data_IF_690613291195
#
_entry.id   IF_690613291195
#
_cell.length_a   1.000
_cell.length_b   1.000
_cell.length_c   1.000
_cell.angle_alpha   90.00
_cell.angle_beta   90.00
_cell.angle_gamma   90.00
#
_symmetry.space_group_name_H-M   'P 1'
#
loop_
_entity.id
_entity.type
_entity.pdbx_description
1 polymer ?
#
# COMPACT_ATOMS: atom_id res chain seq x y z
N UNK A 1 6.74 0.98 29.31
CA UNK A 1 7.25 1.79 28.08
C UNK A 1 5.96 1.88 27.59
N UNK A 2 5.42 3.03 27.03
CA UNK A 2 4.57 3.35 26.12
C UNK A 2 4.89 3.28 24.54
N UNK A 3 4.15 3.02 23.84
CA UNK A 3 4.65 3.13 22.11
C UNK A 3 4.58 4.42 21.60
N UNK A 4 3.83 5.70 22.60
CA UNK A 4 4.19 7.06 22.84
C UNK A 4 6.20 7.27 22.63
N UNK A 5 6.10 7.08 24.08
CA UNK A 5 7.44 7.15 24.16
C UNK A 5 8.32 6.33 23.27
N UNK A 6 8.56 5.11 22.64
CA UNK A 6 8.95 4.69 21.81
C UNK A 6 9.59 5.77 20.78
N UNK A 7 8.10 6.21 20.39
CA UNK A 7 7.38 6.80 18.70
C UNK A 7 8.59 8.71 19.00
N UNK A 8 8.77 8.63 19.88
CA UNK A 8 9.84 10.29 20.20
C UNK A 8 11.33 9.44 20.46
N UNK A 9 11.51 8.79 21.39
CA UNK A 9 13.07 8.25 21.38
C UNK A 9 13.68 7.83 20.47
N UNK A 10 12.78 6.97 19.36
CA UNK A 10 13.12 6.67 18.16
C UNK A 10 13.32 8.35 17.06
N UNK A 11 12.43 9.18 17.19
CA UNK A 11 12.10 10.34 16.60
C UNK A 11 11.29 10.17 15.34
N UNK A 12 10.48 9.71 15.08
CA UNK A 12 9.56 8.92 14.39
C UNK A 12 8.99 10.33 13.77
N UNK A 13 8.41 11.16 14.29
CA UNK A 13 8.10 12.04 14.14
C UNK A 13 8.65 13.28 12.78
N UNK A 14 10.01 12.73 12.86
CA UNK A 14 10.97 13.82 11.89
C UNK A 14 11.02 12.80 10.45
N UNK A 15 10.06 11.54 10.37
CA UNK A 15 9.87 11.03 9.20
C UNK A 15 8.64 11.20 7.91
N UNK A 16 8.77 12.44 7.64
CA UNK A 16 7.71 12.77 7.24
C UNK A 16 7.61 12.21 5.44
N UNK A 17 8.58 11.27 5.10
CA UNK A 17 8.56 11.05 3.81
C UNK A 17 8.50 9.40 3.86
N UNK A 18 8.49 8.98 5.05
CA UNK A 18 8.65 7.25 4.98
C UNK A 18 7.16 7.21 5.99
N UNK A 19 6.80 6.33 5.41
CA UNK A 19 5.50 5.21 6.31
C UNK A 19 6.22 4.72 7.46
N UNK A 20 5.73 4.96 8.82
CA UNK A 20 6.19 4.45 9.79
C UNK A 20 4.70 3.54 10.56
N UNK A 21 4.89 2.41 11.67
CA UNK A 21 4.03 1.79 12.45
C UNK A 21 5.40 1.02 13.40
N UNK A 22 3.96 1.07 14.66
CA UNK A 22 4.80 0.72 15.99
C UNK A 22 3.69 -0.32 16.31
N UNK A 23 3.84 -1.26 16.51
CA UNK A 23 3.02 -2.52 16.91
C UNK A 23 4.11 -2.89 18.07
N UNK A 24 3.43 -3.13 19.26
CA UNK A 24 3.95 -4.25 20.41
C UNK A 24 3.89 -5.12 20.23
N UNK A 25 4.94 -6.04 20.21
CA UNK A 25 5.33 -7.21 19.72
C UNK A 25 6.06 -8.55 20.90
N UNK A 26 5.92 -9.28 21.44
CA UNK A 26 6.52 -10.29 22.07
C UNK A 26 6.96 -11.37 21.42
N UNK A 27 8.66 -11.12 20.77
CA UNK A 27 9.27 -12.78 20.32
C UNK A 27 8.95 -14.01 20.59
N UNK A 28 8.64 -14.12 21.52
CA UNK A 28 8.96 -15.18 22.46
C UNK A 28 7.47 -15.80 22.71
N UNK A 29 6.37 -15.07 22.39
CA UNK A 29 5.06 -15.89 22.58
C UNK A 29 3.99 -15.56 20.61
N UNK A 30 5.02 -14.88 20.07
CA UNK A 30 4.78 -14.65 18.97
C UNK A 30 3.66 -13.04 18.88
N UNK A 31 3.12 -12.31 20.00
CA UNK A 31 1.97 -11.95 19.85
C UNK A 31 2.73 -10.55 19.37
N UNK A 32 1.78 -9.99 18.03
CA UNK A 32 2.08 -8.67 17.24
C UNK A 32 2.85 -8.94 16.66
N UNK A 33 3.53 -10.34 16.12
CA UNK A 33 4.08 -10.34 14.79
C UNK A 33 3.50 -10.06 13.39
N UNK A 34 2.44 -10.83 13.51
CA UNK A 34 1.71 -11.26 12.54
C UNK A 34 1.14 -9.44 11.64
N UNK A 35 0.61 -9.28 12.85
CA UNK A 35 0.19 -7.41 12.28
C UNK A 35 1.28 -6.67 12.15
N UNK A 36 2.06 -6.85 12.71
CA UNK A 36 3.59 -6.03 12.12
C UNK A 36 3.90 -6.40 10.53
N UNK A 37 3.92 -7.90 10.21
CA UNK A 37 4.01 -7.92 8.72
C UNK A 37 3.24 -7.45 7.95
N UNK A 38 1.85 -8.09 8.54
CA UNK A 38 0.32 -7.57 7.56
C UNK A 38 0.65 -5.95 7.51
N UNK A 39 0.71 -5.29 8.26
CA UNK A 39 0.61 -3.71 8.06
C UNK A 39 2.16 -3.87 6.92
N UNK A 40 3.42 -4.21 7.24
CA UNK A 40 4.64 -3.89 6.29
C UNK A 40 4.50 -4.55 4.54
N UNK A 41 3.42 -5.40 4.61
CA UNK A 41 3.17 -5.83 3.14
C UNK A 41 2.23 -5.19 2.83
N UNK A 42 1.01 -5.01 3.12
CA UNK A 42 0.18 -3.63 2.90
C UNK A 42 0.79 -2.11 2.37
N UNK A 43 1.65 -1.87 3.03
CA UNK A 43 2.74 -0.90 3.38
C UNK A 43 4.11 -0.47 2.00
N UNK A 44 4.36 -1.91 1.61
CA UNK A 44 4.86 -2.23 0.62
C UNK A 44 3.97 -2.31 -1.13
N UNK A 45 3.05 -2.71 -0.54
CA UNK A 45 2.43 -2.69 -2.00
C UNK A 45 1.68 -1.20 -1.75
N UNK A 46 1.02 -0.46 -1.19
CA UNK A 46 1.01 0.68 -1.60
C UNK A 46 1.83 1.75 -1.65
N UNK A 47 2.85 1.40 -1.83
CA UNK A 47 4.48 2.23 -2.30
C UNK A 47 4.89 2.01 -3.80
N UNK A 48 4.99 0.48 -3.93
CA UNK A 48 4.92 0.28 -5.19
C UNK A 48 3.50 0.95 -6.04
N UNK A 49 2.69 0.92 -6.00
CA UNK A 49 1.00 1.72 -6.60
C UNK A 49 1.91 3.18 -6.71
N UNK A 50 2.02 3.80 -5.45
CA UNK A 50 2.34 4.93 -5.73
C UNK A 50 3.27 5.35 -6.43
N UNK A 51 4.62 4.82 -6.21
CA UNK A 51 5.87 5.29 -7.09
C UNK A 51 5.33 4.83 -8.55
N UNK A 52 4.55 3.57 -9.02
CA UNK A 52 4.43 3.36 -10.17
C UNK A 52 3.50 4.80 -10.74
N UNK A 53 2.52 5.04 -10.03
CA UNK A 53 1.42 5.58 -10.55
C UNK A 53 2.40 7.38 -11.23
N UNK A 54 3.33 7.90 -10.23
CA UNK A 54 4.58 8.89 -10.74
C UNK A 54 5.59 8.75 -11.80
N UNK A 55 6.01 7.52 -11.29
CA UNK A 55 6.61 7.23 -12.29
C UNK A 55 6.02 6.82 -14.18
N UNK A 56 4.84 5.64 -14.27
CA UNK A 56 4.58 6.24 -15.53
C UNK A 56 3.37 7.79 -15.44
N UNK A 57 3.73 9.06 -14.98
CA UNK A 57 3.43 9.81 -15.40
C UNK A 57 1.66 9.72 -14.96
N UNK A 58 0.95 9.10 -14.45
CA UNK A 58 -0.46 9.00 -14.87
C UNK A 58 -1.56 10.29 -14.43
N UNK A 59 -0.24 10.64 -13.45
CA UNK A 59 -0.94 12.43 -12.60
C UNK A 59 -0.99 13.12 -14.31
N UNK A 60 -0.57 13.33 -15.17
CA UNK A 60 -0.70 13.88 -16.41
C UNK A 60 -1.66 13.45 -17.17
N UNK A 61 -2.45 12.39 -17.31
CA UNK A 61 -3.66 11.30 -17.76
C UNK A 61 -5.03 12.23 -17.64
N UNK A 62 -4.86 13.41 -17.78
CA UNK A 62 -6.46 14.22 -17.68
C UNK A 62 -7.48 13.80 -17.94
N UNK A 63 -6.95 13.97 -19.98
CA UNK A 63 -7.87 13.35 -20.86
C UNK A 63 -8.45 12.02 -21.16
N UNK A 64 -7.86 11.07 -20.00
CA UNK A 64 -8.54 9.19 -20.75
C UNK A 64 -8.16 9.27 -18.92
N UNK A 65 -9.05 8.51 -18.79
CA UNK A 65 -9.52 7.54 -17.30
C UNK A 65 -8.40 6.46 -17.70
N UNK A 66 -7.91 6.42 -16.26
CA UNK A 66 -6.70 5.14 -15.83
C UNK A 66 -6.69 4.57 -14.06
N UNK A 67 -6.48 4.03 -14.19
CA UNK A 67 -6.54 2.80 -12.79
C UNK A 67 -5.02 2.20 -12.74
N UNK A 68 -4.72 1.80 -11.59
CA UNK A 68 -3.79 1.05 -11.17
C UNK A 68 -3.86 0.20 -10.17
N UNK A 69 -4.18 -1.22 -10.49
CA UNK A 69 -3.88 -1.94 -9.27
C UNK A 69 -3.17 -2.65 -9.22
N UNK A 70 -2.33 -3.20 -7.88
CA UNK A 70 -1.50 -4.12 -7.90
C UNK A 70 -2.22 -5.64 -7.76
N UNK A 71 -1.16 -6.33 -8.53
CA UNK A 71 -1.88 -7.54 -9.16
C UNK A 71 -0.88 -8.72 -8.85
N UNK A 72 -1.24 -9.67 -8.69
CA UNK A 72 -0.19 -10.85 -8.61
C UNK A 72 -0.15 -11.91 -9.30
N UNK A 73 0.54 -11.90 -10.72
CA UNK A 73 0.00 -12.90 -11.53
C UNK A 73 0.16 -14.64 -11.09
N UNK A 74 0.94 -14.79 -9.78
CA UNK A 74 0.81 -16.27 -9.64
C UNK A 74 -0.46 -16.63 -8.73
N UNK A 75 -1.06 -15.80 -7.76
CA UNK A 75 -2.21 -16.10 -7.24
C UNK A 75 -3.22 -15.47 -7.77
N UNK A 76 -3.11 -14.76 -8.61
CA UNK A 76 -4.30 -14.22 -9.42
C UNK A 76 -5.00 -12.49 -8.79
N UNK A 77 -4.37 -12.72 -7.82
CA UNK A 77 -5.07 -10.90 -6.85
C UNK A 77 -5.32 -9.61 -7.31
N UNK A 78 -5.80 -9.13 -7.68
CA UNK A 78 -6.20 -8.02 -8.38
C UNK A 78 -6.16 -8.14 -9.28
N UNK A 79 -6.45 -8.93 -10.26
CA UNK A 79 -6.71 -9.16 -11.55
C UNK A 79 -8.01 -9.14 -11.98
N UNK A 80 -8.77 -9.60 -11.20
CA UNK A 80 -10.22 -9.31 -11.34
C UNK A 80 -10.75 -8.33 -11.31
N UNK A 81 -10.14 -7.38 -10.32
CA UNK A 81 -10.50 -5.61 -9.54
C UNK A 81 -10.21 -5.50 -10.91
N UNK A 82 -9.12 -5.13 -11.58
CA UNK A 82 -8.65 -4.83 -13.10
C UNK A 82 -9.54 -4.69 -14.17
N UNK A 83 -9.83 -6.08 -14.28
CA UNK A 83 -10.86 -6.96 -15.41
C UNK A 83 -12.22 -5.93 -15.30
N UNK A 84 -12.54 -5.84 -14.25
CA UNK A 84 -13.78 -5.29 -13.94
C UNK A 84 -14.26 -4.18 -14.15
N UNK A 85 -12.95 -3.19 -13.58
CA UNK A 85 -12.87 -1.66 -14.03
C UNK A 85 -12.65 -1.26 -15.45
N UNK A 86 -12.25 -2.42 -15.96
CA UNK A 86 -11.72 -1.96 -17.60
C UNK A 86 -13.30 -2.58 -18.42
N UNK A 87 -13.95 -3.30 -17.66
CA UNK A 87 -15.14 -3.63 -18.14
C UNK A 87 -15.82 -2.33 -18.16
N UNK A 88 -16.79 -2.23 -17.34
CA UNK A 88 -17.21 -1.03 -16.07
C UNK A 88 -16.20 0.47 -17.13
N UNK A 89 -15.48 0.45 -17.92
CA UNK A 89 -14.59 2.00 -18.11
C UNK A 89 -15.09 1.78 -19.72
N UNK A 90 -15.15 0.76 -20.08
CA UNK A 90 -15.57 0.77 -21.54
C UNK A 90 -17.10 0.48 -21.94
N UNK A 91 -17.70 0.31 -21.15
CA UNK A 91 -19.37 0.19 -21.46
C UNK A 91 -19.44 1.58 -20.67
N UNK A 92 -19.02 2.68 -20.25
CA UNK A 92 -19.22 4.27 -20.28
C UNK A 92 -18.81 5.06 -21.60
N UNK A 93 -17.90 4.07 -22.30
CA UNK A 93 -17.78 4.91 -23.36
C UNK A 93 -18.61 4.59 -24.54
N UNK A 94 -19.19 3.66 -24.66
CA UNK A 94 -20.07 3.49 -25.69
C UNK A 94 -21.32 4.94 -25.48
#
# INVERSE_FOLDING_TARGET
MSAAEMTDKLGLHGLRHRQWFIQACCATTGDGLYEGLDWLSATLQKANAAEMTDKLGLHGLRHRQWFIQACCATTGDGLYEGLDWLSATLQKQK
#
